data_IF_612584684726
#
_entry.id   IF_612584684726
#
_cell.length_a   1.000
_cell.length_b   1.000
_cell.length_c   1.000
_cell.angle_alpha   90.00
_cell.angle_beta   90.00
_cell.angle_gamma   90.00
#
_symmetry.space_group_name_H-M   'P 1'
#
loop_
_entity.id
_entity.type
_entity.pdbx_description
1 polymer ?
#
# COMPACT_ATOMS: atom_id res chain seq x y z
N UNK A 1 11.59 -5.47 16.45
CA UNK A 1 11.02 -4.79 15.29
C UNK A 1 11.52 -4.51 14.10
N UNK A 2 10.86 -5.27 13.01
CA UNK A 2 11.75 -5.23 11.50
C UNK A 2 11.01 -3.72 10.80
N UNK A 3 11.84 -2.78 10.89
CA UNK A 3 11.32 -1.65 9.66
C UNK A 3 11.38 -1.67 8.42
N UNK A 4 10.27 -1.47 7.64
CA UNK A 4 10.24 -1.54 6.55
C UNK A 4 10.52 0.04 6.53
N UNK A 5 11.32 0.50 5.01
CA UNK A 5 11.63 1.68 4.91
C UNK A 5 11.17 1.58 3.30
N UNK A 6 10.42 2.85 2.49
CA UNK A 6 10.32 2.55 1.14
C UNK A 6 11.81 3.69 0.88
N UNK A 7 11.56 3.47 -0.36
CA UNK A 7 12.34 4.90 -1.32
C UNK A 7 12.15 5.94 -1.25
N UNK A 8 13.33 7.20 -1.03
CA UNK A 8 13.03 8.37 -0.47
C UNK A 8 11.73 9.13 -2.06
N UNK A 9 11.01 9.97 -1.59
CA UNK A 9 9.67 10.12 -2.49
C UNK A 9 9.23 11.79 -1.44
N UNK A 10 8.76 12.62 -2.26
CA UNK A 10 8.27 13.73 -1.86
C UNK A 10 6.68 13.36 -1.77
N UNK A 11 6.52 12.83 -0.47
CA UNK A 11 5.20 12.59 -0.25
C UNK A 11 4.09 14.00 -0.11
N UNK A 12 4.58 15.00 0.66
CA UNK A 12 3.55 16.07 0.95
C UNK A 12 3.96 17.23 -0.03
N UNK A 13 4.36 17.38 -0.83
CA UNK A 13 5.02 17.93 -2.01
C UNK A 13 6.00 19.36 -2.17
N UNK A 14 6.73 19.35 -0.93
CA UNK A 14 7.40 20.42 -0.60
C UNK A 14 8.40 20.79 -1.54
N UNK A 15 8.66 19.50 -2.40
CA UNK A 15 10.23 19.59 -2.77
C UNK A 15 11.25 19.06 -2.56
N UNK A 16 11.49 18.82 -1.30
CA UNK A 16 12.24 17.76 -0.70
C UNK A 16 11.51 16.60 -0.34
N UNK A 17 12.58 15.67 -0.45
CA UNK A 17 12.35 13.86 -0.17
C UNK A 17 12.38 13.33 1.11
N UNK A 18 11.24 12.76 1.34
CA UNK A 18 11.45 11.50 2.61
C UNK A 18 11.29 10.07 2.72
N UNK A 19 11.62 9.31 3.48
CA UNK A 19 11.01 8.32 3.57
C UNK A 19 10.06 7.81 4.41
N UNK A 20 9.42 6.62 4.57
CA UNK A 20 8.43 6.04 5.27
C UNK A 20 8.69 4.46 5.81
N UNK A 21 8.35 4.64 6.82
CA UNK A 21 8.82 3.69 7.57
C UNK A 21 7.43 2.91 8.07
N UNK A 22 7.38 1.37 8.49
CA UNK A 22 6.05 0.83 8.86
C UNK A 22 6.68 0.62 10.52
N UNK A 23 5.66 0.16 11.27
CA UNK A 23 5.53 0.24 12.71
C UNK A 23 4.25 -0.72 12.88
N UNK A 24 4.46 -1.97 13.14
CA UNK A 24 3.56 -3.16 13.00
C UNK A 24 2.97 -3.82 14.75
N UNK A 25 2.38 -4.05 14.69
CA UNK A 25 1.55 -4.25 15.95
C UNK A 25 2.32 -5.42 16.50
N UNK A 26 2.37 -5.75 17.80
CA UNK A 26 2.93 -6.99 18.71
C UNK A 26 1.67 -7.77 18.62
N UNK A 27 2.30 -9.30 17.79
CA UNK A 27 1.39 -10.53 17.77
C UNK A 27 1.59 -10.89 19.08
N UNK A 28 0.32 -11.49 19.31
CA UNK A 28 0.43 -12.66 20.74
C UNK A 28 0.12 -14.06 20.27
N UNK A 29 0.82 -14.71 20.21
CA UNK A 29 1.44 -15.95 19.33
C UNK A 29 0.39 -17.12 19.28
N UNK A 30 -0.09 -17.45 20.57
CA UNK A 30 -1.78 -18.44 20.49
C UNK A 30 -2.68 -18.31 20.14
N UNK A 31 -3.11 -16.79 19.99
CA UNK A 31 -4.70 -16.21 19.73
C UNK A 31 -4.55 -15.85 18.19
N UNK A 32 -2.62 -15.60 17.61
CA UNK A 32 -2.76 -15.22 16.59
C UNK A 32 -3.78 -13.49 16.46
N UNK A 33 -3.48 -12.95 17.12
CA UNK A 33 -4.12 -11.44 18.40
C UNK A 33 -3.18 -10.85 18.17
N UNK A 34 -4.03 -9.93 18.27
CA UNK A 34 -2.89 -8.04 18.45
C UNK A 34 -2.72 -7.84 20.06
N UNK A 35 -2.02 -7.39 20.60
CA UNK A 35 -1.28 -6.89 22.11
C UNK A 35 -2.45 -5.73 22.68
N UNK A 36 -3.04 -5.32 21.72
CA UNK A 36 -4.24 -4.37 22.20
C UNK A 36 -5.30 -4.60 21.61
N UNK A 37 -5.96 -5.93 20.97
CA UNK A 37 -7.08 -6.27 20.65
C UNK A 37 -7.00 -5.85 19.08
N UNK A 38 -6.24 -4.82 18.81
CA UNK A 38 -6.54 -4.28 17.45
C UNK A 38 -5.13 -4.44 16.36
N UNK A 39 -5.61 -5.16 15.09
CA UNK A 39 -4.89 -4.93 14.44
C UNK A 39 -4.13 -4.28 13.69
N UNK A 40 -3.44 -2.91 14.09
CA UNK A 40 -2.92 -2.02 13.29
C UNK A 40 -1.96 -1.20 13.00
N UNK A 41 -1.41 -1.58 11.43
CA UNK A 41 0.15 -0.92 11.33
C UNK A 41 0.32 0.76 11.09
N UNK A 42 1.35 0.91 11.42
CA UNK A 42 1.51 2.85 11.24
C UNK A 42 2.46 2.89 10.14
N UNK A 43 2.26 3.54 9.37
CA UNK A 43 2.69 4.48 8.26
C UNK A 43 3.52 5.29 8.90
N UNK A 44 4.86 6.01 9.33
CA UNK A 44 5.41 7.29 9.67
C UNK A 44 6.31 7.55 9.10
N UNK A 45 6.89 8.97 8.79
CA UNK A 45 7.55 9.54 7.78
C UNK A 45 8.37 9.92 8.75
N UNK A 46 9.65 10.59 7.76
CA UNK A 46 10.58 11.17 8.41
C UNK A 46 10.54 12.22 8.35
N UNK A 47 9.80 13.10 7.91
CA UNK A 47 8.99 14.15 8.00
C UNK A 47 8.11 14.69 8.96
N UNK A 48 8.31 14.46 10.48
CA UNK A 48 7.10 14.45 11.37
C UNK A 48 5.95 15.38 11.12
N UNK A 49 6.23 16.88 10.11
CA UNK A 49 4.62 17.67 10.21
C UNK A 49 3.94 16.38 9.12
N UNK A 50 4.27 15.33 8.47
CA UNK A 50 3.41 14.36 7.52
C UNK A 50 2.70 13.87 9.00
N UNK A 51 1.36 13.66 8.71
CA UNK A 51 0.36 12.62 9.46
C UNK A 51 0.71 11.47 8.95
N UNK A 52 0.86 10.30 10.18
CA UNK A 52 0.89 8.93 9.97
C UNK A 52 -0.27 8.47 9.33
N UNK A 53 -0.13 7.06 8.74
CA UNK A 53 -1.31 6.39 8.35
C UNK A 53 -1.66 5.21 9.17
N UNK A 54 -2.56 5.09 9.45
CA UNK A 54 -3.05 4.12 10.19
C UNK A 54 -3.77 3.25 9.12
N UNK A 55 -3.92 1.45 8.72
CA UNK A 55 -3.86 0.40 8.42
C UNK A 55 -4.47 -0.41 9.32
N UNK A 56 -6.11 -0.15 9.19
CA UNK A 56 -6.67 -1.27 9.98
C UNK A 56 -6.26 -2.78 9.37
N UNK A 57 -6.54 -3.93 10.30
CA UNK A 57 -6.32 -5.18 10.04
C UNK A 57 -4.81 -5.68 9.34
N UNK A 58 -3.92 -4.86 9.69
CA UNK A 58 -2.45 -5.28 9.23
C UNK A 58 -2.08 -5.72 10.14
N UNK A 59 -0.60 -6.62 9.76
CA UNK A 59 0.58 -6.94 10.70
C UNK A 59 1.65 -6.77 9.97
N UNK A 60 1.63 -5.33 9.45
CA UNK A 60 2.77 -4.98 8.89
C UNK A 60 2.30 -5.03 7.24
N UNK A 61 3.52 -5.12 6.32
CA UNK A 61 3.75 -5.27 4.76
C UNK A 61 4.79 -5.07 4.08
N UNK A 62 4.84 -4.35 2.94
CA UNK A 62 5.83 -3.89 1.92
C UNK A 62 5.36 -2.61 1.45
N UNK A 63 5.96 -1.78 1.60
CA UNK A 63 5.51 -0.30 0.87
C UNK A 63 6.18 -0.15 -0.78
N UNK A 64 5.47 0.39 -1.33
CA UNK A 64 6.06 0.85 -2.47
C UNK A 64 5.59 2.33 -3.07
N UNK A 65 6.75 3.07 -3.15
CA UNK A 65 6.44 4.62 -3.93
C UNK A 65 5.83 4.28 -5.13
N UNK A 66 5.09 5.08 -5.13
CA UNK A 66 4.13 5.06 -6.40
C UNK A 66 4.44 6.23 -7.75
N UNK A 67 5.40 7.27 -7.14
CA UNK A 67 5.22 8.47 -7.67
C UNK A 67 4.19 9.17 -7.78
N UNK A 68 4.05 10.35 -8.54
CA UNK A 68 3.09 11.49 -8.28
C UNK A 68 1.83 10.73 -9.70
N UNK A 69 0.61 9.76 -9.06
CA UNK A 69 0.00 9.32 -9.95
C UNK A 69 -1.39 10.57 -10.08
N UNK A 70 -1.56 11.64 -9.31
CA UNK A 70 -2.27 12.58 -10.05
C UNK A 70 -2.39 13.62 -10.07
N UNK A 71 -0.45 13.85 -10.20
CA UNK A 71 -0.53 15.37 -10.90
C UNK A 71 0.01 16.47 -10.30
N UNK A 72 -0.12 16.37 -8.93
CA UNK A 72 -0.50 17.32 -7.92
C UNK A 72 1.18 17.76 -7.42
N UNK A 73 2.00 17.32 -8.21
CA UNK A 73 3.20 17.13 -7.46
C UNK A 73 3.87 16.42 -5.71
N UNK A 74 2.80 16.23 -5.65
CA UNK A 74 3.37 14.97 -4.30
C UNK A 74 2.94 13.19 -4.93
N UNK A 75 4.33 12.66 -3.97
CA UNK A 75 3.67 11.49 -4.11
C UNK A 75 3.02 10.55 -3.71
N UNK A 76 2.73 9.62 -4.21
CA UNK A 76 1.66 8.32 -3.43
C UNK A 76 2.29 7.70 -2.94
N UNK A 77 1.93 6.86 -2.09
CA UNK A 77 2.93 5.70 -1.86
C UNK A 77 1.13 4.81 -1.70
N UNK A 78 1.56 3.51 -1.40
CA UNK A 78 1.67 2.03 -1.43
C UNK A 78 1.53 1.00 -0.63
N UNK A 79 0.64 0.41 -0.03
CA UNK A 79 1.25 -0.96 0.99
C UNK A 79 0.51 -2.34 0.21
N UNK A 80 0.94 -3.18 0.30
CA UNK A 80 0.86 -4.73 0.55
C UNK A 80 0.11 -4.95 1.89
N UNK A 81 -0.92 -5.25 2.16
CA UNK A 81 -0.96 -5.27 3.59
C UNK A 81 -0.69 -6.70 3.92
N UNK A 82 0.06 -7.27 5.14
CA UNK A 82 0.34 -8.45 5.75
C UNK A 82 -0.71 -8.72 6.73
N UNK A 83 -1.15 -10.29 6.78
CA UNK A 83 -2.09 -10.77 7.38
C UNK A 83 -2.47 -12.17 7.68
N UNK A 84 -1.16 -12.60 8.83
CA UNK A 84 -1.63 -14.19 9.50
C UNK A 84 -0.86 -15.17 7.73
N UNK A 85 -1.71 -15.95 7.64
CA UNK A 85 -1.53 -16.96 6.87
C UNK A 85 -2.37 -16.49 5.48
N UNK A 86 -2.65 -15.67 5.07
CA UNK A 86 -3.72 -15.84 4.18
C UNK A 86 -3.58 -15.28 2.69
N UNK A 87 -3.70 -15.81 1.68
CA UNK A 87 -3.26 -15.55 0.42
C UNK A 87 -3.84 -14.17 -0.29
N UNK A 88 -4.78 -14.17 0.35
CA UNK A 88 -5.84 -12.81 -0.51
C UNK A 88 -5.72 -11.80 0.18
N UNK A 89 -5.33 -10.70 0.08
CA UNK A 89 -4.61 -9.45 0.52
C UNK A 89 -5.46 -8.27 -0.22
N UNK A 90 -4.68 -7.03 0.14
CA UNK A 90 -5.14 -5.34 -0.16
C UNK A 90 -3.43 -4.98 -0.69
N UNK A 91 -3.65 -3.88 -1.98
CA UNK A 91 -2.87 -3.08 -2.04
C UNK A 91 -3.24 -1.61 -1.73
N UNK A 92 -2.95 -1.09 -0.95
CA UNK A 92 -3.74 0.04 -0.67
C UNK A 92 -2.94 1.17 -1.07
N UNK A 93 -3.34 2.40 -2.08
CA UNK A 93 -2.82 3.39 -2.37
C UNK A 93 -2.78 4.95 -1.67
N UNK A 94 -2.45 5.37 -1.00
CA UNK A 94 -2.91 6.85 -0.54
C UNK A 94 -2.09 7.77 -1.07
N UNK A 95 -3.06 8.94 -1.13
CA UNK A 95 -2.67 10.53 -1.36
C UNK A 95 -2.32 11.41 -0.24
N UNK A 96 -1.75 11.90 -0.34
CA UNK A 96 -1.49 12.98 0.94
C UNK A 96 -2.51 14.59 0.34
N UNK A 97 -3.12 14.78 1.06
CA UNK A 97 -4.21 16.31 0.25
C UNK A 97 -4.65 16.49 1.60
N UNK A 98 -4.71 18.17 1.61
CA UNK A 98 -5.25 18.99 2.65
C UNK A 98 -4.44 18.63 4.50
N UNK A 99 -3.16 18.38 4.34
CA UNK A 99 -2.55 17.77 4.95
C UNK A 99 -3.31 16.31 5.57
N UNK A 100 -3.48 15.59 4.86
CA UNK A 100 -4.63 14.32 5.37
C UNK A 100 -4.14 13.70 4.43
N UNK A 101 -4.56 11.93 4.97
CA UNK A 101 -4.06 10.56 3.56
C UNK A 101 -5.49 10.21 3.28
N UNK A 102 -5.94 10.54 2.02
CA UNK A 102 -6.73 9.73 1.78
C UNK A 102 -6.25 8.37 0.77
N UNK A 103 -7.33 7.53 1.00
CA UNK A 103 -7.33 6.38 -0.34
C UNK A 103 -7.37 6.41 -1.99
N UNK A 104 -6.50 6.33 -2.37
CA UNK A 104 -6.98 6.63 -3.81
C UNK A 104 -7.26 5.39 -4.12
N UNK A 105 -6.61 4.13 -4.28
CA UNK A 105 -7.18 2.78 -4.67
C UNK A 105 -7.11 2.09 -3.56
N UNK A 106 -7.95 0.61 -3.24
CA UNK A 106 -7.76 -0.83 -2.98
C UNK A 106 -7.55 -1.71 -3.94
N UNK A 107 -7.02 -2.24 -3.92
CA UNK A 107 -6.71 -3.26 -4.99
C UNK A 107 -6.61 -4.89 -4.27
N UNK A 108 -7.16 -5.90 -4.91
CA UNK A 108 -7.68 -7.32 -4.38
C UNK A 108 -5.76 -7.65 -4.71
N UNK A 109 -5.33 -8.28 -3.99
CA UNK A 109 -3.75 -8.99 -4.35
C UNK A 109 -3.90 -10.28 -4.44
N UNK A 110 -2.61 -11.11 -5.15
CA UNK A 110 -2.43 -12.40 -4.13
C UNK A 110 -0.92 -11.87 -3.45
N UNK A 111 -1.49 -12.11 -2.30
CA UNK A 111 -0.52 -11.43 -1.46
C UNK A 111 0.78 -12.21 -1.53
N UNK A 112 1.04 -13.31 -1.44
CA UNK A 112 2.63 -14.00 -1.43
C UNK A 112 2.94 -13.85 -3.28
N UNK A 113 1.99 -13.57 -4.27
CA UNK A 113 3.01 -12.84 -5.25
C UNK A 113 3.69 -11.66 -5.24
N UNK A 114 3.09 -11.12 -4.70
CA UNK A 114 3.30 -9.77 -4.93
C UNK A 114 4.10 -9.12 -3.62
N UNK A 115 4.17 -9.60 -2.42
CA UNK A 115 5.13 -9.63 -1.50
C UNK A 115 6.49 -10.17 -2.19
N UNK A 116 6.64 -11.10 -2.59
CA UNK A 116 8.03 -11.60 -2.82
C UNK A 116 9.02 -10.88 -4.28
N UNK A 117 8.15 -10.47 -5.28
CA UNK A 117 8.54 -9.76 -6.32
C UNK A 117 7.82 -8.49 -6.68
N UNK A 118 8.90 -7.51 -6.73
CA UNK A 118 9.27 -6.12 -6.44
C UNK A 118 8.53 -5.79 -7.90
N UNK A 119 8.85 -6.40 -8.77
CA UNK A 119 8.40 -6.17 -10.09
C UNK A 119 7.09 -6.37 -10.36
N UNK A 120 6.50 -7.27 -9.89
CA UNK A 120 5.25 -7.32 -10.15
C UNK A 120 4.18 -6.53 -9.16
N UNK A 121 4.88 -6.55 -8.17
CA UNK A 121 4.27 -5.03 -7.23
C UNK A 121 4.31 -3.56 -7.66
N UNK A 122 5.34 -3.31 -8.35
CA UNK A 122 5.28 -2.04 -9.08
C UNK A 122 4.36 -2.04 -10.54
N UNK A 123 3.90 -3.55 -11.05
CA UNK A 123 3.19 -3.18 -12.19
C UNK A 123 1.75 -3.02 -11.61
N UNK A 124 1.39 -2.79 -10.23
CA UNK A 124 -0.45 -2.85 -10.10
C UNK A 124 -0.60 -2.00 -10.14
N UNK A 125 -0.06 -0.50 -10.34
CA UNK A 125 -1.00 0.68 -10.51
C UNK A 125 0.41 1.03 -11.70
N UNK A 126 -0.63 1.96 -12.73
CA UNK A 126 0.16 2.60 -13.95
C UNK A 126 0.03 3.59 -14.18
N UNK A 127 0.73 4.93 -14.28
CA UNK A 127 -0.32 5.86 -14.16
C UNK A 127 0.19 6.18 -15.94
N UNK A 128 -1.42 6.56 -16.93
CA UNK A 128 -1.34 6.96 -17.75
C UNK A 128 -1.76 8.14 -17.84
N UNK A 129 -2.45 9.24 -17.05
CA UNK A 129 -2.50 10.55 -17.51
C UNK A 129 -2.71 11.19 -15.96
N UNK A 130 -2.56 11.93 -15.85
CA UNK A 130 -2.67 12.95 -14.30
C UNK A 130 -4.34 12.69 -13.63
N UNK A 131 -5.09 11.94 -14.28
CA UNK A 131 -6.46 11.86 -13.92
C UNK A 131 -6.82 10.29 -14.01
N UNK A 132 -5.77 9.59 -14.65
CA UNK A 132 -6.22 7.79 -15.20
C UNK A 132 -4.87 7.15 -14.89
N UNK A 133 -5.61 6.33 -14.17
CA UNK A 133 -4.41 5.01 -13.52
C UNK A 133 -4.88 3.61 -14.07
N UNK A 134 -3.97 2.99 -14.42
CA UNK A 134 -4.17 1.42 -15.06
C UNK A 134 -4.19 0.28 -13.54
N UNK A 135 -4.94 -0.46 -13.09
CA UNK A 135 -4.85 -1.35 -11.57
C UNK A 135 -5.32 -1.78 -12.16
N UNK A 136 -4.66 -2.86 -11.11
CA UNK A 136 -4.49 -4.79 -11.83
C UNK A 136 -4.93 -5.05 -10.48
N UNK A 137 -6.20 -6.12 -10.46
CA UNK A 137 -6.70 -6.80 -9.58
C UNK A 137 -6.51 -7.93 -9.90
N UNK A 138 -6.14 -9.13 -8.70
CA UNK A 138 -6.32 -10.66 -8.62
C UNK A 138 -7.77 -10.75 -8.27
N UNK A 139 -8.27 -11.84 -9.30
CA UNK A 139 -9.66 -12.30 -9.08
C UNK A 139 -9.69 -13.70 -9.47
N UNK A 140 -10.50 -15.14 -8.47
CA UNK A 140 -10.36 -16.14 -9.13
C UNK A 140 -11.20 -16.67 -9.93
N UNK A 141 -10.64 -17.20 -10.94
CA UNK A 141 -11.00 -18.01 -12.30
C UNK A 141 -11.36 -19.69 -11.86
N UNK A 142 -12.29 -19.63 -12.00
CA UNK A 142 -13.03 -21.10 -11.84
C UNK A 142 -12.25 -21.91 -13.06
N UNK A 143 -12.51 -21.24 -14.47
CA UNK A 143 -12.06 -21.92 -15.58
C UNK A 143 -10.52 -22.46 -15.38
N UNK A 144 -9.35 -21.79 -14.78
CA UNK A 144 -8.15 -21.42 -14.68
C UNK A 144 -7.88 -22.40 -13.37
N UNK A 145 -8.90 -22.40 -12.11
CA UNK A 145 -8.79 -22.91 -10.94
C UNK A 145 -7.14 -22.71 -10.54
N UNK A 146 -7.21 -21.14 -10.51
CA UNK A 146 -6.32 -20.13 -9.79
C UNK A 146 -6.84 -19.10 -10.06
N UNK A 147 -5.84 -18.02 -9.28
CA UNK A 147 -5.68 -16.60 -9.60
C UNK A 147 -5.16 -15.88 -10.87
N UNK A 148 -6.13 -14.82 -11.68
CA UNK A 148 -5.70 -14.22 -12.48
C UNK A 148 -6.21 -12.61 -12.25
N UNK A 149 -5.02 -11.89 -13.17
CA UNK A 149 -5.18 -10.63 -13.05
C UNK A 149 -6.19 -10.02 -14.08
N UNK A 150 -7.61 -9.18 -13.44
CA UNK A 150 -7.68 -8.44 -14.46
C UNK A 150 -7.47 -6.65 -14.42
N UNK A 151 -7.27 -6.31 -15.61
CA UNK A 151 -6.50 -4.85 -15.84
C UNK A 151 -8.15 -3.76 -16.20
N UNK A 152 -8.00 -2.97 -15.44
CA UNK A 152 -8.99 -1.81 -15.60
C UNK A 152 -8.38 -0.25 -15.53
N UNK A 153 -8.59 0.23 -16.20
CA UNK A 153 -8.56 2.20 -16.09
C UNK A 153 -9.82 3.10 -14.63
N UNK A 154 -9.29 3.30 -13.98
CA UNK A 154 -9.91 4.21 -13.31
C UNK A 154 -9.44 5.66 -13.40
N UNK A 155 -10.81 6.53 -12.95
CA UNK A 155 -10.54 7.72 -13.20
C UNK A 155 -9.82 8.34 -11.48
N UNK A 156 -9.24 9.30 -11.49
CA UNK A 156 -8.89 9.86 -9.87
C UNK A 156 -9.06 11.46 -9.96
N UNK A 157 -9.22 11.78 -8.60
CA UNK A 157 -9.55 12.97 -8.81
C UNK A 157 -8.63 14.29 -8.82
#
# INVERSE_FOLDING_TARGET
>A
LEKQVSEDADFNGDGKKEYAEIYKPVIIDEEMSCENGDCITEIQFSDKSIKNIEVKNCIGGMLEPEGDLDGDGADEIGIVDDWFTSRWGRYIVFTYKNNDWQVLATLSVDRFAVMEDQTLRASLVKKISDHKIEVSNYTWSDEKEDMVIKKSVITIP
#
